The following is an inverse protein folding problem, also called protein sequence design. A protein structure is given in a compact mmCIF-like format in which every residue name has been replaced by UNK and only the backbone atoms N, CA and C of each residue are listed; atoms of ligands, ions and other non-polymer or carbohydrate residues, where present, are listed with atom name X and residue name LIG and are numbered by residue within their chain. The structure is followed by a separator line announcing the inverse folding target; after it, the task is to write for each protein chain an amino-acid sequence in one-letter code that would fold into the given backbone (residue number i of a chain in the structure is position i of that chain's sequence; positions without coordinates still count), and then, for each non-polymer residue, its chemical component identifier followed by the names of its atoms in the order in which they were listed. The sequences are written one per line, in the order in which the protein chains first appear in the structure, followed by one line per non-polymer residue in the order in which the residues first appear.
data_IF_642612779133
#
_entry.id   IF_642612779133
#
_cell.length_a   1.000
_cell.length_b   1.000
_cell.length_c   1.000
_cell.angle_alpha   90.00
_cell.angle_beta   90.00
_cell.angle_gamma   90.00
#
_symmetry.space_group_name_H-M   'P 1'
#
loop_
_entity.id
_entity.type
_entity.pdbx_description
1 polymer ?
#
# COMPACT_ATOMS: atom_id res chain seq x y z
N UNK A 1 -28.34 11.97 3.43
CA UNK A 1 -26.89 10.84 2.87
C UNK A 1 -26.93 10.07 3.89
N UNK A 2 -27.41 8.74 3.85
CA UNK A 2 -27.22 7.55 4.81
C UNK A 2 -25.77 7.13 5.53
N UNK A 3 -26.00 7.35 6.84
CA UNK A 3 -24.69 7.44 7.45
C UNK A 3 -24.12 6.22 7.58
N UNK A 4 -24.38 5.16 7.34
CA UNK A 4 -23.73 3.62 6.80
C UNK A 4 -23.07 3.49 5.77
N UNK A 5 -23.51 3.92 4.60
CA UNK A 5 -23.12 4.70 3.19
C UNK A 5 -21.74 5.21 3.88
N UNK A 6 -21.55 6.26 4.17
CA UNK A 6 -20.28 6.59 4.25
C UNK A 6 -19.27 6.22 4.69
N UNK A 7 -19.47 5.61 5.89
CA UNK A 7 -18.70 4.74 7.05
C UNK A 7 -18.02 3.64 5.91
N UNK A 8 -19.01 2.84 5.35
CA UNK A 8 -18.85 1.67 4.11
C UNK A 8 -17.54 2.40 2.97
N UNK A 9 -17.95 3.30 2.33
CA UNK A 9 -16.87 4.04 1.34
C UNK A 9 -15.79 4.00 1.92
N UNK A 10 -15.80 4.38 3.13
CA UNK A 10 -14.39 5.37 3.92
C UNK A 10 -13.17 4.05 4.25
N UNK A 11 -13.92 3.12 4.50
CA UNK A 11 -13.41 1.49 4.95
C UNK A 11 -12.46 0.57 3.48
N UNK A 12 -13.57 0.72 2.62
CA UNK A 12 -13.59 0.56 1.38
C UNK A 12 -12.15 1.13 0.64
N UNK A 13 -11.97 2.55 0.97
CA UNK A 13 -11.01 3.53 0.83
C UNK A 13 -10.23 2.77 1.18
N UNK A 14 -10.02 2.81 2.70
CA UNK A 14 -8.33 3.00 3.35
C UNK A 14 -8.13 1.30 2.83
N UNK A 15 -8.84 0.17 2.55
CA UNK A 15 -8.73 -0.60 2.41
C UNK A 15 -7.68 -1.09 0.84
N UNK A 16 -8.66 -0.35 0.35
CA UNK A 16 -8.37 -0.03 -1.02
C UNK A 16 -6.79 0.98 -1.15
N UNK A 17 -6.48 1.95 -0.65
CA UNK A 17 -5.28 2.61 -0.03
C UNK A 17 -4.08 1.66 0.68
N UNK A 18 -4.50 1.27 1.39
CA UNK A 18 -3.20 -0.09 1.72
C UNK A 18 -3.08 -1.10 1.00
N UNK A 19 -3.83 -1.46 0.14
CA UNK A 19 -3.66 -2.42 -1.07
C UNK A 19 -2.65 -2.02 -2.58
N UNK A 20 -2.82 -0.50 -2.46
CA UNK A 20 -2.15 0.20 -3.47
C UNK A 20 -1.24 0.11 -2.63
N UNK A 21 -0.58 0.56 -1.60
CA UNK A 21 0.71 1.14 -0.97
C UNK A 21 1.20 -0.36 -1.21
N UNK A 22 0.76 -1.51 -0.58
CA UNK A 22 1.28 -2.40 -0.88
C UNK A 22 1.86 -2.91 -2.22
N UNK A 23 1.11 -2.72 -3.63
CA UNK A 23 1.63 -2.79 -4.45
C UNK A 23 2.56 -2.39 -5.27
N UNK A 24 2.74 -0.53 -4.77
CA UNK A 24 3.39 0.24 -5.25
C UNK A 24 4.86 -0.61 -4.59
N UNK A 25 4.67 -0.48 -3.21
CA UNK A 25 6.33 -0.71 -2.79
C UNK A 25 6.74 -2.20 -2.81
N UNK A 26 5.77 -3.15 -3.43
CA UNK A 26 6.22 -4.45 -4.16
C UNK A 26 6.96 -4.01 -5.67
N UNK A 27 6.38 -3.27 -6.13
CA UNK A 27 6.76 -2.62 -7.28
C UNK A 27 8.64 -2.36 -7.17
N UNK A 28 8.75 -1.24 -6.43
CA UNK A 28 9.67 -0.57 -6.15
C UNK A 28 10.82 -0.91 -5.73
N UNK A 29 10.55 -2.77 -4.66
CA UNK A 29 11.29 -3.65 -4.30
C UNK A 29 11.58 -4.46 -5.76
N UNK A 30 10.97 -4.72 -6.42
CA UNK A 30 10.79 -5.69 -7.69
C UNK A 30 12.06 -4.77 -8.79
N UNK A 31 12.22 -3.34 -9.20
CA UNK A 31 13.24 -2.84 -9.34
C UNK A 31 13.98 -2.89 -8.86
N UNK A 32 14.42 -2.40 -7.33
CA UNK A 32 15.65 -2.82 -6.90
C UNK A 32 16.43 -4.00 -6.80
N UNK A 33 15.83 -5.09 -7.12
CA UNK A 33 16.08 -6.57 -7.40
C UNK A 33 17.00 -6.62 -8.79
N UNK A 34 15.84 -5.99 -9.55
CA UNK A 34 16.26 -5.79 -11.12
C UNK A 34 18.07 -4.99 -11.66
N UNK A 35 17.77 -4.22 -10.58
CA UNK A 35 18.93 -3.50 -10.30
C UNK A 35 20.41 -3.65 -9.92
N UNK A 36 19.85 -5.04 -9.17
CA UNK A 36 21.09 -5.62 -8.62
C UNK A 36 21.23 -4.92 -7.17
N UNK A 37 20.51 -4.12 -6.64
CA UNK A 37 20.48 -3.40 -5.20
C UNK A 37 20.03 -4.57 -4.20
N UNK A 38 19.18 -4.98 -4.61
CA UNK A 38 18.21 -6.27 -3.76
C UNK A 38 19.07 -7.72 -4.04
N UNK A 39 19.33 -8.55 -3.25
CA UNK A 39 19.72 -9.62 -3.44
C UNK A 39 18.49 -10.43 -4.17
N UNK A 40 18.96 -11.58 -5.71
CA UNK A 40 18.24 -12.20 -5.95
C UNK A 40 16.85 -12.82 -5.54
N UNK A 41 15.82 -12.93 -6.33
CA UNK A 41 14.48 -13.52 -6.00
C UNK A 41 14.12 -14.74 -5.42
N UNK A 42 15.21 -15.79 -6.03
CA UNK A 42 15.61 -17.04 -5.44
C UNK A 42 16.39 -16.73 -3.80
N UNK A 43 16.80 -15.89 -3.24
CA UNK A 43 17.07 -15.91 -1.74
C UNK A 43 16.09 -15.42 -1.21
N UNK A 44 15.14 -14.03 -1.84
CA UNK A 44 14.00 -13.30 -0.71
C UNK A 44 13.33 -14.09 -0.73
N UNK A 45 12.61 -15.14 -1.61
CA UNK A 45 11.49 -15.87 -1.39
C UNK A 45 9.91 -14.96 -1.18
N UNK A 46 9.55 -15.66 -0.11
CA UNK A 46 8.23 -14.95 0.58
C UNK A 46 8.74 -13.87 1.51
N UNK A 47 9.73 -13.57 1.78
CA UNK A 47 10.38 -12.56 2.70
C UNK A 47 10.31 -11.16 1.29
N UNK A 48 10.36 -11.03 0.58
CA UNK A 48 10.24 -9.97 -0.33
C UNK A 48 8.95 -9.37 -0.14
N UNK A 49 7.41 -10.45 -0.04
CA UNK A 49 6.27 -9.85 0.05
C UNK A 49 5.91 -9.43 1.49
N UNK A 50 6.71 -9.80 2.69
CA UNK A 50 6.50 -9.24 4.33
C UNK A 50 7.17 -7.97 4.21
N UNK A 51 8.58 -7.83 3.32
CA UNK A 51 9.06 -6.11 3.42
C UNK A 51 7.94 -5.66 2.45
N UNK A 52 7.77 -6.14 1.36
CA UNK A 52 6.59 -5.12 0.79
C UNK A 52 5.61 -4.75 1.60
N UNK A 53 4.39 -5.58 2.25
CA UNK A 53 3.86 -5.09 3.06
C UNK A 53 4.39 -4.05 4.46
N UNK A 54 5.98 -4.31 4.81
CA UNK A 54 5.92 -3.07 5.87
C UNK A 54 6.10 -1.71 5.28
N UNK A 55 7.07 -1.70 4.68
CA UNK A 55 7.29 -0.68 3.69
C UNK A 55 6.20 -0.28 2.85
N UNK A 56 5.00 -0.73 2.57
CA UNK A 56 3.30 -0.53 2.12
C UNK A 56 3.08 0.15 2.90
N UNK A 57 3.39 -0.16 4.13
CA UNK A 57 2.19 0.58 5.58
C UNK A 57 3.09 1.94 5.47
N UNK A 58 4.35 1.80 5.69
CA UNK A 58 5.52 2.81 6.13
C UNK A 58 4.75 4.12 4.71
N UNK A 59 4.57 3.27 3.21
CA UNK A 59 4.23 4.50 2.69
C UNK A 59 2.40 5.06 2.55
N UNK A 60 1.94 3.86 3.39
CA UNK A 60 0.22 4.43 3.68
C UNK A 60 0.39 5.46 4.31
N UNK A 61 0.72 5.17 5.80
CA UNK A 61 1.57 6.22 6.66
C UNK A 61 1.77 7.48 6.72
N UNK A 62 2.35 7.86 5.23
CA UNK A 62 3.47 9.05 4.89
C UNK A 62 2.33 9.48 3.87
N UNK A 63 1.89 8.84 3.03
CA UNK A 63 1.18 9.48 2.39
C UNK A 63 0.02 9.19 1.97
N UNK A 64 -0.24 7.95 1.83
CA UNK A 64 -1.90 7.27 1.45
C UNK A 64 -2.90 8.01 2.72
N UNK A 65 -2.49 8.26 3.64
CA UNK A 65 -3.44 8.35 4.88
C UNK A 65 -4.01 9.95 4.70
N UNK A 66 -3.76 10.16 4.25
CA UNK A 66 -3.96 12.06 4.44
C UNK A 66 -4.33 12.30 3.00
N UNK A 67 -4.84 11.44 2.16
CA UNK A 67 -5.50 11.31 0.72
C UNK A 67 -6.65 11.61 0.80
N UNK A 68 -7.44 12.83 0.29
CA UNK A 68 -9.06 13.11 0.28
C UNK A 68 -9.61 12.00 -0.79
N UNK A 69 -11.05 11.78 -0.59
CA UNK A 69 -11.72 10.69 -1.02
C UNK A 69 -12.42 10.26 -0.50
N UNK A 70 -12.81 10.43 0.79
CA UNK A 70 -13.88 10.23 1.73
C UNK A 70 -15.46 10.70 1.71
N UNK A 71 -16.34 10.89 1.83
CA UNK A 71 -17.99 11.45 1.22
C UNK A 71 -17.99 12.70 2.24
N UNK A 72 -17.18 13.11 3.12
CA UNK A 72 -16.75 14.26 3.89
C UNK A 72 -15.77 15.22 3.28
N UNK A 73 -14.78 15.31 2.55
CA UNK A 73 -14.31 15.94 1.71
C UNK A 73 -15.00 16.33 1.00
N UNK A 74 -15.38 17.63 1.26
CA UNK A 74 -15.77 18.79 0.45
C UNK A 74 -14.39 19.83 -0.03
#
# INVERSE_FOLDING_TARGET
MNTRTTEQRQRLLVIWLVASAFGIMFAVLSWMQESGILPPASELGAWKGLIAVLTGLVLYWIVARNIPGGPGDE
#
